data_IF_559201060598
#
_entry.id   IF_559201060598
#
_cell.length_a   1.000
_cell.length_b   1.000
_cell.length_c   1.000
_cell.angle_alpha   90.00
_cell.angle_beta   90.00
_cell.angle_gamma   90.00
#
_symmetry.space_group_name_H-M   'P 1'
#
loop_
_entity.id
_entity.type
_entity.pdbx_description
1 polymer ?
#
# COMPACT_ATOMS: atom_id res chain seq x y z
N UNK A 1 36.68 -38.11 -16.78
CA UNK A 1 37.13 -37.01 -16.80
C UNK A 1 35.22 -36.27 -16.86
N UNK A 2 34.59 -36.01 -15.95
CA UNK A 2 32.84 -35.87 -15.58
C UNK A 2 33.00 -34.28 -15.15
N UNK A 3 33.38 -33.62 -16.66
CA UNK A 3 32.98 -32.01 -15.79
C UNK A 3 31.27 -31.53 -15.12
N UNK A 4 30.89 -31.41 -13.88
CA UNK A 4 30.01 -31.37 -14.03
C UNK A 4 29.48 -29.66 -13.83
N UNK A 5 28.54 -29.27 -15.31
CA UNK A 5 28.37 -28.09 -15.29
C UNK A 5 27.49 -27.68 -14.32
N UNK A 6 28.02 -27.16 -13.51
CA UNK A 6 27.50 -25.96 -12.01
C UNK A 6 26.62 -24.78 -13.08
N UNK A 7 25.09 -24.98 -13.32
CA UNK A 7 24.75 -23.49 -13.83
C UNK A 7 24.53 -22.89 -12.66
N UNK A 8 24.44 -21.83 -13.01
CA UNK A 8 24.51 -20.52 -11.88
C UNK A 8 22.78 -20.57 -11.90
N UNK A 9 22.42 -20.85 -10.79
CA UNK A 9 20.66 -20.45 -10.59
C UNK A 9 20.99 -18.61 -10.41
N UNK A 10 20.74 -18.26 -11.60
CA UNK A 10 20.35 -16.64 -11.31
C UNK A 10 18.94 -16.67 -10.13
N UNK A 11 19.31 -16.36 -9.08
CA UNK A 11 18.02 -15.81 -8.16
C UNK A 11 17.46 -14.29 -8.46
N UNK A 12 16.48 -14.32 -9.60
CA UNK A 12 15.82 -13.07 -9.42
C UNK A 12 15.41 -13.07 -8.44
N UNK A 13 15.89 -11.92 -7.68
CA UNK A 13 15.27 -11.24 -6.09
C UNK A 13 14.53 -10.15 -6.62
N UNK A 14 13.42 -10.89 -6.37
CA UNK A 14 12.11 -10.28 -6.71
C UNK A 14 12.10 -8.89 -5.70
N UNK A 15 12.07 -7.82 -5.79
CA UNK A 15 11.86 -6.46 -4.96
C UNK A 15 10.49 -7.14 -4.95
N UNK A 16 10.38 -6.90 -3.70
CA UNK A 16 8.72 -6.87 -3.18
C UNK A 16 8.51 -5.30 -3.56
N UNK A 17 7.33 -4.83 -4.11
CA UNK A 17 6.93 -3.86 -3.96
C UNK A 17 6.03 -3.34 -2.62
N UNK A 18 6.68 -2.06 -2.43
CA UNK A 18 6.36 -1.70 -1.23
C UNK A 18 6.46 0.37 -0.65
N UNK A 19 4.98 -0.04 -0.08
CA UNK A 19 5.04 2.04 0.26
C UNK A 19 5.29 2.10 1.42
N UNK A 20 6.02 3.44 2.05
CA UNK A 20 5.72 4.01 2.90
C UNK A 20 4.47 4.30 3.22
N UNK A 21 4.33 4.56 4.63
CA UNK A 21 2.55 4.78 4.98
C UNK A 21 2.84 5.75 6.02
N UNK A 22 2.17 6.16 6.71
CA UNK A 22 1.74 7.34 7.71
C UNK A 22 0.19 7.21 8.03
N UNK A 23 -0.05 6.97 8.90
CA UNK A 23 -1.76 7.28 9.82
C UNK A 23 -1.59 8.51 10.98
N UNK A 24 -3.04 9.34 10.86
CA UNK A 24 -2.80 10.41 11.92
C UNK A 24 -4.11 10.87 12.38
N UNK A 25 -3.89 11.52 13.26
CA UNK A 25 -5.36 11.71 14.15
C UNK A 25 -5.68 13.10 13.96
N UNK A 26 -5.39 13.58 13.05
CA UNK A 26 -6.01 14.36 12.08
C UNK A 26 -6.47 14.15 10.24
N UNK A 27 -7.39 15.45 10.01
CA UNK A 27 -7.49 15.22 8.64
C UNK A 27 -6.62 15.85 7.32
N UNK A 28 -5.52 16.23 7.34
CA UNK A 28 -4.46 17.00 6.76
C UNK A 28 -3.30 15.92 6.55
N UNK A 29 -3.06 14.96 7.09
CA UNK A 29 -2.11 14.22 7.42
C UNK A 29 -0.73 14.84 7.44
N UNK A 30 -0.70 16.05 8.14
CA UNK A 30 0.41 16.58 8.61
C UNK A 30 0.79 16.71 10.02
N UNK A 31 1.78 16.78 10.21
CA UNK A 31 2.46 17.72 11.71
C UNK A 31 2.64 16.27 12.56
N UNK A 32 2.79 16.70 13.79
CA UNK A 32 3.62 15.80 14.73
C UNK A 32 2.14 14.97 15.25
N UNK A 33 1.16 14.66 15.11
CA UNK A 33 -0.04 13.82 15.24
C UNK A 33 -0.28 12.36 14.33
N UNK A 34 1.07 11.85 14.38
CA UNK A 34 1.28 10.36 13.96
C UNK A 34 0.60 9.64 14.77
N UNK A 35 0.05 8.48 14.23
CA UNK A 35 -0.13 7.47 14.90
C UNK A 35 0.57 6.16 14.88
N UNK A 36 0.73 5.72 13.55
CA UNK A 36 1.29 4.74 13.06
C UNK A 36 2.27 4.96 11.91
N UNK A 37 3.53 4.66 11.46
CA UNK A 37 4.23 4.47 10.37
C UNK A 37 4.81 3.57 10.00
N UNK A 38 5.46 3.09 8.89
CA UNK A 38 6.16 1.98 8.20
C UNK A 38 5.96 2.34 7.17
N UNK A 39 6.51 0.59 6.41
CA UNK A 39 6.49 0.23 5.39
C UNK A 39 4.72 -0.74 4.89
N UNK A 40 4.48 -1.27 3.84
CA UNK A 40 3.77 -1.96 3.70
C UNK A 40 3.48 -2.10 2.01
N UNK A 41 3.28 -3.67 2.17
CA UNK A 41 2.72 -3.88 0.86
C UNK A 41 1.78 -4.67 0.21
N UNK A 42 1.49 -5.48 -0.65
CA UNK A 42 0.29 -6.61 -0.58
C UNK A 42 -0.12 -7.43 -0.16
N UNK A 43 1.05 -8.11 1.18
CA UNK A 43 0.66 -9.45 1.52
C UNK A 43 1.13 -9.15 2.79
N UNK A 44 1.22 -8.01 3.58
CA UNK A 44 0.27 -7.46 4.54
C UNK A 44 -0.65 -7.55 5.37
N UNK A 45 -1.31 -7.57 3.84
CA UNK A 45 -3.25 -7.69 4.42
C UNK A 45 -3.80 -6.68 5.22
N UNK A 46 -5.09 -6.59 5.31
CA UNK A 46 -6.06 -5.69 5.75
C UNK A 46 -5.40 -5.06 7.06
N UNK A 47 -5.66 -3.58 7.32
CA UNK A 47 -5.09 -2.67 8.00
C UNK A 47 -6.82 -2.24 8.60
N UNK A 48 -6.75 -2.40 9.77
CA UNK A 48 -7.76 -1.85 10.95
C UNK A 48 -7.49 -0.37 11.16
N UNK A 49 -8.37 0.53 10.70
CA UNK A 49 -8.26 1.40 11.29
C UNK A 49 -8.47 2.16 12.60
N UNK A 50 -7.52 2.54 13.46
CA UNK A 50 -7.20 2.96 14.44
C UNK A 50 -8.09 3.80 15.27
N UNK A 51 -8.49 4.12 16.61
CA UNK A 51 -10.23 4.50 17.14
C UNK A 51 -9.92 6.28 16.47
N UNK A 52 -8.34 6.65 16.69
CA UNK A 52 -8.11 8.69 16.64
C UNK A 52 -7.39 8.51 15.33
N UNK A 53 -7.54 7.58 14.06
CA UNK A 53 -7.07 7.72 13.09
C UNK A 53 -8.08 8.59 12.41
N UNK A 54 -7.77 9.67 11.34
CA UNK A 54 -8.67 10.48 10.78
C UNK A 54 -8.32 10.33 9.46
N UNK A 55 -7.10 10.18 9.05
CA UNK A 55 -6.41 10.34 7.89
C UNK A 55 -4.95 9.11 7.77
N UNK A 56 -4.89 8.93 6.41
CA UNK A 56 -3.72 7.79 5.50
C UNK A 56 -2.75 8.10 4.72
N UNK A 57 -1.85 8.49 5.14
CA UNK A 57 -0.89 9.18 3.71
C UNK A 57 -0.43 7.75 3.38
N UNK A 58 -0.09 7.59 2.19
CA UNK A 58 1.35 6.63 1.51
C UNK A 58 1.86 7.51 0.67
N UNK A 59 3.61 6.92 0.63
CA UNK A 59 4.09 7.58 -0.36
C UNK A 59 4.69 6.53 -1.44
N UNK A 60 5.25 6.49 -2.27
CA UNK A 60 6.06 5.52 -2.58
C UNK A 60 7.86 5.92 -2.92
N UNK A 61 8.28 4.65 -2.52
CA UNK A 61 10.18 5.30 -2.58
C UNK A 61 10.10 5.49 -4.04
N UNK A 62 11.14 6.46 -4.38
CA UNK A 62 11.10 7.23 -5.24
C UNK A 62 12.54 6.39 -5.81
N UNK A 63 12.20 5.95 -7.62
CA UNK A 63 12.82 4.85 -8.02
C UNK A 63 12.50 3.64 -8.15
N UNK A 64 11.58 3.05 -8.23
CA UNK A 64 11.03 1.78 -7.66
C UNK A 64 10.07 1.76 -8.54
N UNK A 65 9.87 1.48 -9.89
CA UNK A 65 8.89 1.08 -10.50
C UNK A 65 7.59 0.09 -10.37
N UNK A 66 8.34 -1.30 -9.59
CA UNK A 66 7.23 -1.66 -8.74
C UNK A 66 6.12 -0.98 -7.78
N UNK A 67 6.25 0.03 -7.48
CA UNK A 67 5.76 0.42 -6.41
C UNK A 67 4.29 1.55 -7.16
N UNK A 68 4.73 2.00 -8.90
CA UNK A 68 3.88 2.18 -9.42
C UNK A 68 1.99 1.78 -9.69
N UNK A 69 2.16 0.89 -9.61
CA UNK A 69 0.98 -0.17 -9.48
C UNK A 69 0.45 -0.19 -8.17
N UNK A 70 0.68 0.17 -6.85
CA UNK A 70 0.42 0.39 -5.60
C UNK A 70 -0.46 1.23 -5.45
N UNK A 71 -1.67 0.77 -4.84
CA UNK A 71 -2.89 1.63 -4.56
C UNK A 71 -3.50 1.17 -3.04
N UNK A 72 -3.45 2.34 -2.26
CA UNK A 72 -4.20 2.23 -0.46
C UNK A 72 -5.15 1.95 -1.23
N UNK A 73 -6.10 0.89 -0.91
CA UNK A 73 -7.83 0.91 -1.13
C UNK A 73 -8.10 0.94 0.24
N UNK A 74 -9.49 2.02 0.60
CA UNK A 74 -10.09 2.17 1.41
C UNK A 74 -11.53 1.43 1.89
N UNK A 75 -11.95 0.80 3.40
CA UNK A 75 -13.03 0.10 3.25
C UNK A 75 -13.88 0.86 4.28
N UNK A 76 -15.22 0.73 4.10
CA UNK A 76 -16.27 1.56 5.31
C UNK A 76 -16.28 0.26 6.57
N UNK A 77 -16.07 -1.07 5.97
CA UNK A 77 -15.79 -1.86 6.70
C UNK A 77 -14.57 -2.47 7.79
N UNK A 78 -14.30 -3.28 8.87
CA UNK A 78 -12.91 -3.50 9.58
C UNK A 78 -12.57 -4.55 9.27
N UNK A 79 -12.96 -5.23 8.15
CA UNK A 79 -12.21 -6.26 7.44
C UNK A 79 -11.86 -6.39 5.97
N UNK A 80 -12.02 -5.50 5.21
CA UNK A 80 -11.42 -5.12 4.04
C UNK A 80 -12.57 -6.10 3.24
N UNK A 81 -13.16 -6.50 3.35
CA UNK A 81 -14.32 -6.52 2.19
C UNK A 81 -14.70 -5.83 0.97
N UNK A 82 -14.29 -6.56 -0.14
CA UNK A 82 -14.10 -5.88 -1.61
C UNK A 82 -16.13 -4.85 -1.71
N UNK A 83 -16.57 -5.50 -1.12
CA UNK A 83 -17.99 -4.83 -1.20
C UNK A 83 -18.41 -3.78 -0.75
N UNK A 84 -17.79 -3.41 0.29
CA UNK A 84 -17.21 -2.19 1.27
C UNK A 84 -16.35 -1.02 0.90
N UNK A 85 -15.96 -1.45 -0.42
CA UNK A 85 -14.61 -0.57 -0.84
C UNK A 85 -15.58 1.09 -1.30
N UNK A 86 -14.44 1.78 -0.77
CA UNK A 86 -15.02 3.00 -0.82
C UNK A 86 -13.76 4.27 -1.78
N UNK A 87 -12.57 3.97 -1.73
CA UNK A 87 -12.12 4.75 -2.41
C UNK A 87 -10.87 4.29 -2.33
N UNK A 88 -9.83 4.57 -3.62
CA UNK A 88 -8.39 4.17 -3.60
C UNK A 88 -7.59 5.38 -3.82
N UNK A 89 -6.30 5.51 -3.28
CA UNK A 89 -5.16 6.35 -3.38
C UNK A 89 -4.31 5.48 -4.19
N UNK A 90 -2.92 6.07 -4.74
CA UNK A 90 -1.69 6.07 -5.04
C UNK A 90 -0.55 6.42 -4.21
N UNK A 91 -1.31 8.07 -3.71
CA UNK A 91 -0.27 8.75 -2.66
C UNK A 91 -0.60 9.91 -2.50
N UNK A 92 -0.63 10.35 -1.18
CA UNK A 92 -0.73 11.38 -0.06
C UNK A 92 -1.33 10.95 0.79
N UNK A 93 -2.55 12.16 1.26
CA UNK A 93 -3.05 11.91 1.56
C UNK A 93 -4.68 12.08 1.61
N UNK A 94 -5.49 10.45 2.44
CA UNK A 94 -6.50 10.18 1.87
C UNK A 94 -7.95 11.19 1.96
N UNK A 95 -7.53 12.13 2.62
CA UNK A 95 -8.68 12.95 2.60
C UNK A 95 -9.09 13.99 1.35
N UNK A 96 -7.78 14.35 0.73
CA UNK A 96 -7.79 15.11 -0.50
C UNK A 96 -7.86 13.95 -1.51
N UNK A 97 -8.31 12.90 -1.44
CA UNK A 97 -8.91 11.82 -2.14
C UNK A 97 -10.24 11.56 -2.24
N UNK A 98 -11.26 12.54 -1.31
CA UNK A 98 -12.57 12.21 -1.16
C UNK A 98 -12.89 11.30 0.20
N UNK A 99 -11.25 11.04 0.61
CA UNK A 99 -12.10 9.48 1.69
C UNK A 99 -11.96 10.71 3.08
N UNK A 100 -13.82 10.90 3.32
CA UNK A 100 -14.13 11.98 4.88
C UNK A 100 -12.97 11.56 6.12
N UNK A 101 -12.71 12.25 6.75
CA UNK A 101 -12.08 11.98 8.06
C UNK A 101 -13.28 10.69 8.76
N UNK A 102 -12.86 9.70 9.18
CA UNK A 102 -13.52 8.80 9.55
C UNK A 102 -14.54 7.91 9.00
N UNK A 103 -14.23 8.57 7.66
CA UNK A 103 -15.48 7.51 6.75
C UNK A 103 -14.86 5.75 6.15
N UNK A 104 -14.04 5.58 6.74
CA UNK A 104 -12.94 3.81 6.43
C UNK A 104 -13.49 3.49 8.00
N UNK A 105 -13.33 1.96 7.65
CA UNK A 105 -13.08 1.04 9.35
C UNK A 105 -12.05 0.18 9.15
N UNK A 106 -11.55 0.35 7.70
CA UNK A 106 -9.87 -0.09 7.22
C UNK A 106 -9.14 -0.36 5.99
N UNK A 107 -8.30 -0.50 5.61
CA UNK A 107 -7.52 -0.12 4.26
C UNK A 107 -6.13 -1.24 3.88
N UNK A 108 -6.15 -1.15 2.92
CA UNK A 108 -4.90 -2.01 2.62
C UNK A 108 -4.20 -1.93 1.30
N UNK A 109 -3.01 -2.45 0.87
CA UNK A 109 -1.98 -2.34 -0.59
C UNK A 109 -2.34 -2.92 -1.82
N UNK A 110 -3.39 -2.91 -2.59
CA UNK A 110 -3.31 -4.12 -3.75
C UNK A 110 -2.09 -3.41 -4.81
N UNK A 111 -1.41 -4.61 -5.36
CA UNK A 111 -1.20 -4.21 -6.93
C UNK A 111 -1.92 -4.06 -7.61
N UNK A 112 -2.87 -3.11 -8.06
CA UNK A 112 -3.30 -3.44 -9.47
C UNK A 112 -3.02 -4.17 -10.41
N UNK A 113 -1.42 -4.54 -11.07
CA UNK A 113 -0.69 -4.73 -11.78
C UNK A 113 -0.22 -6.27 -11.40
N UNK A 114 -0.42 -6.96 -10.57
CA UNK A 114 0.06 -8.29 -10.15
C UNK A 114 0.15 -9.43 -11.17
N UNK A 115 1.20 -9.20 -11.56
CA UNK A 115 1.61 -10.71 -12.54
C UNK A 115 1.06 -10.22 -13.95
N UNK A 116 0.87 -9.09 -14.83
CA UNK A 116 0.72 -8.92 -15.95
C UNK A 116 1.91 -7.87 -15.78
N UNK A 117 2.54 -8.67 -17.13
CA UNK A 117 3.71 -8.28 -18.28
C UNK A 117 3.78 -7.10 -19.05
N UNK A 118 3.44 -5.43 -19.58
CA UNK A 118 2.94 -4.64 -19.86
C UNK A 118 2.53 -3.87 -18.95
N UNK A 119 1.90 -4.19 -17.48
CA UNK A 119 1.03 -2.68 -17.42
C UNK A 119 1.41 -1.52 -17.42
N UNK A 120 0.66 -0.69 -18.44
CA UNK A 120 0.78 0.88 -18.64
C UNK A 120 -0.52 1.31 -17.80
N UNK A 121 -0.18 2.27 -16.99
CA UNK A 121 -1.09 2.53 -15.85
C UNK A 121 -1.47 3.99 -16.19
#
# INVERSE_FOLDING_TARGET
MLFKYLLPAAALLATAACMSFSTYGNDNCAGQNKIRTGVIGPKEGCQKRAPDEKGVAVMVEDGNVADESMYAVFFKSEDCDPSGMINKTELGCSTRHGIAPAGYGSWEIWDMCEGQAGCSL
#
